data_IF_931698859315
#
_entry.id   IF_931698859315
#
_cell.length_a   1.000
_cell.length_b   1.000
_cell.length_c   1.000
_cell.angle_alpha   90.00
_cell.angle_beta   90.00
_cell.angle_gamma   90.00
#
_symmetry.space_group_name_H-M   'P 1'
#
loop_
_entity.id
_entity.type
_entity.pdbx_description
1 polymer ?
#
# COMPACT_ATOMS: atom_id res chain seq x y z
N UNK A 1 -20.02 16.70 10.43
CA UNK A 1 -19.56 16.52 9.44
C UNK A 1 -17.79 16.23 9.70
N UNK A 2 -17.53 14.83 8.77
CA UNK A 2 -16.26 13.71 9.51
C UNK A 2 -15.87 13.09 7.95
N UNK A 3 -14.82 12.77 8.02
CA UNK A 3 -14.58 11.32 6.86
C UNK A 3 -15.77 10.48 7.01
N UNK A 4 -16.12 10.55 6.10
CA UNK A 4 -16.71 9.19 5.87
C UNK A 4 -16.21 7.73 5.36
N UNK A 5 -14.96 7.96 4.97
CA UNK A 5 -13.96 6.88 4.94
C UNK A 5 -12.31 7.07 5.52
N UNK A 6 -12.05 6.10 6.26
CA UNK A 6 -10.94 6.18 6.49
C UNK A 6 -9.79 5.14 6.52
N UNK A 7 -8.71 5.17 6.12
CA UNK A 7 -7.83 4.07 5.91
C UNK A 7 -6.73 4.34 6.98
N UNK A 8 -5.85 3.72 7.78
CA UNK A 8 -4.69 3.28 8.58
C UNK A 8 -4.03 2.82 8.01
N UNK A 9 -2.97 2.96 6.73
CA UNK A 9 -2.20 2.62 5.98
C UNK A 9 -1.13 0.81 5.95
N UNK A 10 -0.48 1.20 7.15
CA UNK A 10 -0.01 0.12 7.96
C UNK A 10 0.26 0.39 9.42
N UNK A 11 -0.48 -0.81 10.12
CA UNK A 11 0.75 -1.14 11.40
C UNK A 11 1.54 -2.22 11.38
N UNK A 12 2.39 -1.97 12.33
CA UNK A 12 2.81 -3.62 12.51
C UNK A 12 2.47 -4.73 13.14
N UNK A 13 1.76 -5.59 12.83
CA UNK A 13 1.08 -6.69 13.16
C UNK A 13 1.78 -7.30 14.53
N UNK A 14 3.28 -7.47 14.88
CA UNK A 14 3.68 -7.89 15.91
C UNK A 14 3.34 -7.08 17.74
N UNK A 15 3.24 -5.50 17.14
CA UNK A 15 2.26 -4.65 18.08
C UNK A 15 0.87 -5.03 18.72
N UNK A 16 0.43 -5.60 17.81
CA UNK A 16 -1.42 -6.24 17.94
C UNK A 16 -0.85 -8.01 18.31
N UNK A 17 -0.23 -8.67 18.45
CA UNK A 17 0.25 -9.65 19.01
C UNK A 17 0.03 -10.75 17.48
N UNK A 18 0.35 -10.08 16.54
CA UNK A 18 0.26 -11.38 15.22
C UNK A 18 1.99 -11.33 14.91
N UNK A 19 2.09 -11.35 13.62
CA UNK A 19 3.30 -12.41 13.46
C UNK A 19 4.36 -11.18 12.71
N UNK A 20 5.83 -11.05 13.35
CA UNK A 20 6.73 -10.10 13.44
C UNK A 20 7.48 -9.64 12.04
N UNK A 21 6.74 -10.67 10.50
CA UNK A 21 7.09 -10.39 9.00
C UNK A 21 5.77 -9.68 8.40
N UNK A 22 4.70 -9.09 9.54
CA UNK A 22 3.40 -8.77 8.58
C UNK A 22 3.41 -7.27 8.82
N UNK A 23 2.45 -6.82 7.91
CA UNK A 23 1.98 -5.35 8.63
C UNK A 23 0.28 -5.54 8.10
N UNK A 24 -0.39 -4.47 8.68
CA UNK A 24 -1.82 -4.63 9.31
C UNK A 24 -2.23 -3.48 8.76
N UNK A 25 -3.18 -3.15 7.43
CA UNK A 25 -4.22 -1.84 6.76
C UNK A 25 -5.63 -2.49 7.45
N UNK A 26 -5.85 -1.19 8.10
CA UNK A 26 -7.63 -0.87 8.64
C UNK A 26 -7.95 0.03 7.69
N UNK A 27 -9.38 -0.09 7.34
CA UNK A 27 -10.19 0.76 6.38
C UNK A 27 -11.40 0.94 6.91
N UNK A 28 -12.24 1.90 7.21
CA UNK A 28 -13.58 1.96 7.79
C UNK A 28 -14.17 2.79 6.35
N UNK A 29 -15.45 2.91 6.11
CA UNK A 29 -16.39 3.02 5.20
C UNK A 29 -17.68 3.21 5.89
N UNK A 30 -18.39 4.56 5.81
CA UNK A 30 -19.75 4.98 6.57
C UNK A 30 -20.25 4.60 5.07
N UNK A 31 -21.41 3.67 5.55
CA UNK A 31 -22.85 3.12 4.42
C UNK A 31 -23.55 4.26 4.46
N UNK A 32 -24.86 4.47 3.63
CA UNK A 32 -25.93 5.21 3.44
C UNK A 32 -26.65 5.54 4.60
N UNK A 33 -26.81 4.24 5.32
CA UNK A 33 -27.81 3.87 6.60
C UNK A 33 -26.91 4.38 7.53
N UNK A 34 -25.91 5.07 8.00
CA UNK A 34 -25.32 5.31 9.21
C UNK A 34 -24.24 4.29 9.57
N UNK A 35 -24.50 3.14 8.96
CA UNK A 35 -23.75 1.85 9.98
C UNK A 35 -22.01 1.95 9.20
N UNK A 36 -21.28 1.29 9.73
CA UNK A 36 -19.80 1.17 9.83
C UNK A 36 -19.21 -0.04 9.14
N UNK A 37 -18.43 -0.18 8.09
CA UNK A 37 -18.32 -1.22 7.53
C UNK A 37 -16.61 -1.64 7.68
N UNK A 38 -15.66 -1.79 8.42
CA UNK A 38 -14.57 -1.94 9.18
C UNK A 38 -14.03 -3.49 8.21
N UNK A 39 -12.88 -3.47 7.78
CA UNK A 39 -12.15 -4.28 7.03
C UNK A 39 -10.51 -4.01 7.36
N UNK A 40 -10.19 -5.19 7.44
CA UNK A 40 -8.14 -5.42 7.61
C UNK A 40 -7.96 -6.19 6.24
N UNK A 41 -6.71 -5.96 5.72
CA UNK A 41 -5.85 -6.57 5.49
C UNK A 41 -4.42 -6.67 5.82
N UNK A 42 -4.24 -8.33 5.80
CA UNK A 42 -2.51 -8.40 6.16
C UNK A 42 -1.80 -8.61 5.32
N UNK A 43 -0.47 -8.01 5.21
CA UNK A 43 0.42 -8.12 4.30
C UNK A 43 1.70 -7.87 4.72
N UNK A 44 2.75 -9.21 3.88
CA UNK A 44 3.92 -9.06 4.40
C UNK A 44 4.84 -7.53 4.60
N UNK A 45 5.53 -7.67 5.30
CA UNK A 45 6.37 -6.52 5.60
C UNK A 45 7.79 -6.80 4.66
N UNK A 46 7.95 -6.05 4.24
CA UNK A 46 9.33 -5.79 2.97
C UNK A 46 10.20 -4.80 4.13
N UNK A 47 11.23 -5.99 4.00
CA UNK A 47 12.67 -4.64 4.65
C UNK A 47 13.26 -4.04 3.63
N UNK A 48 13.41 -2.72 4.23
CA UNK A 48 13.52 -1.47 3.72
C UNK A 48 13.54 -0.18 4.10
N UNK A 49 13.99 0.93 3.78
CA UNK A 49 13.49 2.41 3.70
C UNK A 49 13.06 2.88 2.78
N UNK A 50 12.08 3.23 2.69
CA UNK A 50 11.70 3.83 1.44
C UNK A 50 10.40 5.15 1.52
N UNK A 51 10.75 6.04 0.49
CA UNK A 51 10.43 7.37 0.81
C UNK A 51 9.16 7.81 -0.20
N UNK A 52 7.93 8.31 -0.09
CA UNK A 52 6.64 8.48 -1.27
C UNK A 52 5.68 6.92 -0.77
N UNK A 53 6.04 6.06 0.02
CA UNK A 53 5.35 5.50 -0.09
C UNK A 53 3.57 5.38 0.15
N UNK A 54 3.50 6.45 1.06
CA UNK A 54 2.55 6.78 1.53
C UNK A 54 1.51 8.39 0.12
N UNK A 55 2.36 8.45 -0.50
CA UNK A 55 1.96 9.52 -1.85
C UNK A 55 1.17 8.25 -2.79
N UNK A 56 2.35 7.70 -2.72
CA UNK A 56 2.01 6.81 -3.95
C UNK A 56 0.63 5.62 -3.59
N UNK A 57 1.12 5.03 -2.11
CA UNK A 57 -0.89 4.64 -1.54
C UNK A 57 -1.83 5.77 -1.90
N UNK A 58 -1.72 6.36 -1.54
CA UNK A 58 -3.61 7.61 -1.49
C UNK A 58 -3.66 7.49 -3.19
N UNK A 59 -2.50 7.90 -4.12
CA UNK A 59 -2.58 7.96 -5.04
C UNK A 59 -3.20 6.47 -5.89
N UNK A 60 -2.68 5.71 -5.46
CA UNK A 60 -3.57 4.51 -6.22
C UNK A 60 -5.09 4.10 -5.55
N UNK A 61 -5.47 4.47 -4.34
CA UNK A 61 -6.26 4.02 -3.87
C UNK A 61 -7.87 5.16 -4.17
N UNK A 62 -7.25 6.19 -4.46
CA UNK A 62 -7.90 7.59 -5.13
C UNK A 62 -8.38 6.55 -6.68
N UNK A 63 -7.26 6.13 -7.73
CA UNK A 63 -7.19 5.73 -8.88
C UNK A 63 -8.36 4.30 -8.74
N UNK A 64 -8.12 3.46 -8.25
CA UNK A 64 -8.84 2.19 -8.05
C UNK A 64 -10.78 2.41 -7.61
N UNK A 65 -10.48 3.39 -6.44
CA UNK A 65 -11.43 3.81 -5.57
C UNK A 65 -12.49 4.57 -6.91
N UNK A 66 -11.94 5.28 -7.34
CA UNK A 66 -12.62 5.88 -8.46
C UNK A 66 -13.42 5.11 -9.59
N UNK A 67 -12.46 4.22 -10.18
CA UNK A 67 -12.87 3.45 -11.26
C UNK A 67 -13.65 2.55 -10.85
N UNK A 68 -13.84 1.74 -9.32
CA UNK A 68 -14.53 0.71 -8.84
C UNK A 68 -15.41 0.94 -8.14
N UNK A 69 -15.76 1.93 -7.07
CA UNK A 69 -16.40 2.12 -6.01
C UNK A 69 -16.54 1.44 -5.53
N UNK A 70 -15.10 0.74 -4.85
CA UNK A 70 -15.67 -0.88 -3.63
C UNK A 70 -13.94 -0.29 -3.15
N UNK A 71 -13.90 0.14 -1.28
CA UNK A 71 -13.31 0.64 -0.94
C UNK A 71 -12.39 -0.72 -0.62
N UNK A 72 -12.76 -1.94 -0.69
CA UNK A 72 -11.85 -2.69 0.01
C UNK A 72 -11.47 -3.70 -1.43
N UNK A 73 -11.39 -3.44 -2.79
CA UNK A 73 -11.10 -3.76 -3.96
C UNK A 73 -9.78 -2.94 -4.23
N UNK A 74 -10.07 -1.64 -4.17
CA UNK A 74 -9.06 -0.19 -3.89
C UNK A 74 -8.35 -0.82 -3.20
N UNK A 75 -8.24 -1.24 -2.05
CA UNK A 75 -7.40 -1.23 -0.77
C UNK A 75 -6.55 -2.75 -1.19
N UNK A 76 -6.75 -3.71 -1.83
CA UNK A 76 -6.38 -5.04 -1.97
C UNK A 76 -5.45 -4.69 -3.19
N UNK A 77 -5.86 -3.81 -4.29
CA UNK A 77 -4.89 -3.76 -5.28
C UNK A 77 -4.07 -2.70 -5.32
N UNK A 78 -4.60 -1.74 -4.15
CA UNK A 78 -3.10 -0.57 -3.85
C UNK A 78 -2.16 -1.14 -3.22
N UNK A 79 -2.25 -2.42 -1.87
CA UNK A 79 -1.38 -2.94 -1.11
C UNK A 79 -0.89 -3.54 -2.59
N UNK A 80 -1.52 -4.32 -3.31
CA UNK A 80 -0.69 -4.90 -4.41
C UNK A 80 0.29 -4.56 -5.00
N UNK A 81 -0.11 -3.40 -5.89
CA UNK A 81 1.11 -2.33 -6.84
C UNK A 81 1.91 -1.86 -5.78
N UNK A 82 1.44 -1.50 -4.49
CA UNK A 82 2.40 -0.93 -3.87
C UNK A 82 3.99 -1.76 -3.41
N UNK A 83 3.34 -3.20 -3.16
CA UNK A 83 4.43 -4.25 -2.93
C UNK A 83 4.82 -4.72 -4.28
N UNK A 84 4.56 -4.57 -5.01
CA UNK A 84 5.27 -4.76 -6.55
C UNK A 84 6.85 -4.05 -6.94
N UNK A 85 6.10 -2.44 -6.82
CA UNK A 85 6.82 -1.28 -6.81
C UNK A 85 7.55 -1.26 -5.53
N UNK A 86 7.80 -1.74 -4.61
CA UNK A 86 8.69 -1.78 -3.28
C UNK A 86 9.48 -3.16 -3.88
N UNK A 87 9.07 -3.87 -4.03
CA UNK A 87 10.13 -5.58 -4.32
C UNK A 87 11.13 -5.11 -6.04
N UNK A 88 10.21 -4.32 -6.74
CA UNK A 88 11.41 -3.33 -7.66
C UNK A 88 12.18 -2.82 -7.54
N UNK A 89 11.96 -1.89 -6.58
CA UNK A 89 12.84 -1.12 -5.79
C UNK A 89 13.89 -1.79 -5.54
N UNK A 90 13.88 -2.98 -4.42
CA UNK A 90 14.99 -3.64 -4.09
C UNK A 90 15.80 -4.00 -5.15
N UNK A 91 15.01 -4.89 -6.03
CA UNK A 91 15.53 -5.27 -7.10
C UNK A 91 16.93 -4.74 -7.78
N UNK A 92 16.09 -3.75 -8.38
CA UNK A 92 16.96 -2.74 -9.04
C UNK A 92 18.44 -1.78 -8.24
N UNK A 93 17.85 -1.84 -6.86
CA UNK A 93 18.94 -1.00 -6.17
C UNK A 93 20.31 -2.10 -6.09
N UNK A 94 19.70 -3.76 -5.48
CA UNK A 94 20.81 -4.64 -5.51
C UNK A 94 21.53 -4.75 -6.77
N UNK A 95 21.09 -5.03 -8.20
CA UNK A 95 21.63 -4.69 -9.51
C UNK A 95 22.48 -3.85 -9.88
N UNK A 96 22.61 -2.69 -8.75
CA UNK A 96 23.46 -1.64 -9.55
C UNK A 96 24.72 -1.60 -8.43
N UNK A 97 24.94 -2.33 -7.68
CA UNK A 97 25.96 -2.73 -6.20
C UNK A 97 26.47 -1.51 -5.80
N UNK A 98 25.89 -0.26 -5.84
CA UNK A 98 25.88 0.85 -4.90
C UNK A 98 25.52 1.00 -3.67
N UNK A 99 26.06 0.30 -2.69
CA UNK A 99 25.74 0.10 -1.43
C UNK A 99 25.48 1.32 -0.75
N UNK A 100 25.77 2.10 -0.83
CA UNK A 100 25.75 3.74 -0.51
C UNK A 100 24.94 4.44 -0.84
N UNK A 101 24.40 4.40 -1.77
CA UNK A 101 23.18 5.17 -2.63
C UNK A 101 22.55 4.90 -3.04
N UNK A 102 21.73 3.88 -3.39
CA UNK A 102 20.58 2.97 -3.37
C UNK A 102 19.66 3.90 -2.85
N UNK A 103 18.95 5.15 -3.09
CA UNK A 103 18.23 5.90 -2.46
C UNK A 103 16.78 5.41 -2.32
N UNK A 104 16.46 5.26 -0.89
CA UNK A 104 15.25 5.17 -0.83
C UNK A 104 13.95 5.39 -1.78
N UNK A 105 14.40 6.27 -2.78
CA UNK A 105 13.05 6.33 -3.92
C UNK A 105 12.70 5.40 -4.27
N UNK A 106 11.64 5.24 -4.79
CA UNK A 106 10.73 4.80 -5.37
C UNK A 106 10.89 4.37 -6.88
N UNK A 107 10.64 3.25 -7.15
CA UNK A 107 11.28 3.04 -9.25
C UNK A 107 10.09 3.23 -9.80
N UNK A 108 9.20 4.37 -9.56
CA UNK A 108 7.66 4.53 -10.14
C UNK A 108 8.05 4.16 -11.92
N UNK A 109 8.64 4.87 -12.77
CA UNK A 109 9.02 4.51 -14.19
C UNK A 109 9.42 3.45 -14.19
N UNK A 110 10.42 2.58 -13.72
CA UNK A 110 10.23 1.55 -14.03
C UNK A 110 9.56 0.11 -13.25
N UNK A 111 8.43 0.76 -12.31
CA UNK A 111 7.21 -0.28 -12.07
C UNK A 111 6.08 0.22 -12.86
N UNK A 112 5.81 1.26 -14.20
CA UNK A 112 5.00 1.58 -14.78
C UNK A 112 4.14 0.62 -14.85
N UNK A 113 4.48 -0.67 -15.70
CA UNK A 113 3.35 -1.97 -15.68
C UNK A 113 2.48 -2.80 -14.82
N UNK A 114 3.35 -2.58 -13.29
CA UNK A 114 2.32 -3.06 -12.58
C UNK A 114 1.74 -1.99 -11.97
N UNK A 115 1.90 -0.75 -11.89
CA UNK A 115 0.94 0.52 -11.71
C UNK A 115 -0.24 0.45 -12.90
N UNK A 116 -0.51 0.31 -13.69
CA UNK A 116 -1.52 0.33 -15.00
C UNK A 116 -1.73 -1.05 -15.31
N UNK A 117 -1.32 -2.15 -14.90
CA UNK A 117 -1.81 -3.65 -14.93
C UNK A 117 -2.45 -4.49 -13.90
N UNK A 118 -2.56 -3.45 -12.73
CA UNK A 118 -2.84 -4.08 -11.58
C UNK A 118 -4.42 -4.92 -11.60
N UNK A 119 -4.32 -6.02 -11.65
CA UNK A 119 -5.60 -7.04 -11.83
C UNK A 119 -6.27 -7.47 -10.18
#
# INVERSE_FOLDING_TARGET
MGPTHIIVSSISAAKLGGKEDMLQMYASAKSSDDQYQTFRIDFPYIRGCFTGTGDLFSALILAWFHKEKNLISACEKSISVLHQVLLRTIELCDSINIHNTCGNELKLIESKTAIEAAE
#
